data_IF_326250676832
#
_entry.id   IF_326250676832
#
_cell.length_a   1.000
_cell.length_b   1.000
_cell.length_c   1.000
_cell.angle_alpha   90.00
_cell.angle_beta   90.00
_cell.angle_gamma   90.00
#
_symmetry.space_group_name_H-M   'P 1'
#
loop_
_entity.id
_entity.type
_entity.pdbx_description
1 polymer ?
#
# COMPACT_ATOMS: atom_id res chain seq x y z
N UNK A 1 -16.92 -22.25 -2.72
CA UNK A 1 -18.02 -21.81 -3.33
C UNK A 1 -18.99 -22.63 -3.84
N UNK A 2 -20.03 -22.08 -3.17
CA UNK A 2 -21.01 -23.25 -3.23
C UNK A 2 -22.15 -23.21 -4.83
N UNK A 3 -21.91 -21.45 -5.35
CA UNK A 3 -22.57 -21.34 -6.37
C UNK A 3 -21.48 -22.56 -7.51
N UNK A 4 -20.28 -22.15 -7.80
CA UNK A 4 -19.26 -22.74 -8.14
C UNK A 4 -18.97 -24.68 -8.11
N UNK A 5 -19.74 -24.85 -7.05
CA UNK A 5 -20.35 -26.51 -7.24
C UNK A 5 -20.88 -26.71 -7.74
N UNK A 6 -23.01 -26.18 -7.63
CA UNK A 6 -23.73 -26.67 -8.20
C UNK A 6 -23.42 -26.01 -10.02
N UNK A 7 -22.71 -25.19 -10.56
CA UNK A 7 -22.30 -25.22 -11.80
C UNK A 7 -21.96 -26.18 -12.28
N UNK A 8 -21.22 -26.92 -11.15
CA UNK A 8 -20.44 -28.20 -11.84
C UNK A 8 -21.00 -29.07 -12.27
N UNK A 9 -22.39 -29.40 -10.72
CA UNK A 9 -22.87 -30.43 -10.92
C UNK A 9 -24.27 -30.34 -11.58
N UNK A 10 -24.84 -29.54 -12.31
CA UNK A 10 -25.28 -28.92 -13.27
C UNK A 10 -24.77 -29.38 -14.78
N UNK A 11 -23.72 -29.08 -14.62
CA UNK A 11 -22.71 -29.52 -16.01
C UNK A 11 -22.26 -31.12 -16.03
N UNK A 12 -22.20 -31.61 -15.03
CA UNK A 12 -22.20 -33.13 -14.70
C UNK A 12 -23.60 -34.11 -14.78
N UNK A 13 -24.52 -33.02 -14.49
CA UNK A 13 -25.99 -34.20 -14.67
C UNK A 13 -26.00 -33.62 -16.51
N UNK A 14 -26.01 -32.37 -16.96
CA UNK A 14 -26.53 -32.37 -18.37
C UNK A 14 -25.61 -32.99 -19.33
N UNK A 15 -23.82 -33.61 -18.90
CA UNK A 15 -23.35 -34.28 -19.72
C UNK A 15 -23.62 -36.04 -19.48
N UNK A 16 -24.08 -36.52 -18.54
CA UNK A 16 -24.73 -37.83 -17.66
C UNK A 16 -25.88 -37.80 -19.00
N UNK A 17 -26.68 -36.72 -18.80
CA UNK A 17 -28.27 -36.64 -19.61
C UNK A 17 -27.79 -37.19 -20.92
N UNK A 18 -26.50 -36.22 -21.38
CA UNK A 18 -26.45 -35.99 -23.03
C UNK A 18 -25.78 -37.63 -23.83
N UNK A 19 -24.92 -38.19 -22.71
CA UNK A 19 -24.63 -39.71 -22.44
C UNK A 19 -25.16 -40.90 -22.93
N UNK A 20 -26.32 -40.76 -21.56
CA UNK A 20 -27.49 -41.82 -21.27
C UNK A 20 -28.22 -41.62 -22.95
N UNK A 21 -28.53 -40.59 -23.45
CA UNK A 21 -29.67 -40.53 -24.60
C UNK A 21 -28.18 -41.21 -25.69
N UNK A 22 -27.02 -40.95 -26.09
CA UNK A 22 -26.64 -41.09 -27.28
C UNK A 22 -26.37 -43.04 -27.11
N UNK A 23 -25.96 -43.63 -25.70
CA UNK A 23 -25.60 -44.97 -25.37
C UNK A 23 -27.19 -45.53 -25.76
N UNK A 24 -27.95 -45.36 -24.89
CA UNK A 24 -29.00 -46.29 -24.60
C UNK A 24 -30.35 -45.78 -25.22
N UNK A 25 -30.71 -44.06 -25.25
CA UNK A 25 -32.10 -43.77 -26.15
C UNK A 25 -31.88 -43.63 -27.20
N UNK A 26 -31.14 -43.52 -27.93
CA UNK A 26 -30.86 -43.50 -29.46
C UNK A 26 -30.67 -44.79 -30.37
N UNK A 27 -30.33 -45.54 -29.85
CA UNK A 27 -29.99 -47.18 -30.21
C UNK A 27 -31.55 -47.53 -30.19
N UNK A 28 -31.95 -47.96 -28.81
CA UNK A 28 -33.55 -47.61 -29.01
C UNK A 28 -34.74 -47.62 -29.86
N UNK A 29 -34.57 -46.35 -29.77
CA UNK A 29 -35.47 -45.11 -31.16
C UNK A 29 -35.29 -45.31 -32.21
N UNK A 30 -34.32 -45.85 -33.03
CA UNK A 30 -33.33 -46.19 -34.08
C UNK A 30 -33.81 -47.53 -34.80
N UNK A 31 -34.42 -48.41 -33.44
CA UNK A 31 -34.88 -49.69 -33.85
C UNK A 31 -36.24 -50.01 -33.38
N UNK A 32 -36.83 -48.90 -33.16
CA UNK A 32 -38.62 -48.80 -33.14
C UNK A 32 -38.38 -49.09 -31.63
N UNK A 33 -37.79 -49.29 -30.85
CA UNK A 33 -38.19 -50.36 -29.40
C UNK A 33 -38.40 -49.15 -28.56
N UNK A 34 -39.66 -49.35 -27.48
CA UNK A 34 -39.79 -48.51 -26.39
C UNK A 34 -38.84 -48.43 -25.66
N UNK A 35 -38.11 -47.60 -24.95
CA UNK A 35 -37.56 -47.15 -24.09
C UNK A 35 -37.75 -46.78 -22.33
N UNK A 36 -38.74 -47.28 -21.98
CA UNK A 36 -40.02 -46.46 -20.83
C UNK A 36 -38.87 -46.26 -19.44
N UNK A 37 -37.97 -47.49 -19.15
CA UNK A 37 -37.17 -46.79 -18.21
C UNK A 37 -35.73 -45.70 -18.46
N UNK A 38 -35.73 -46.39 -19.87
CA UNK A 38 -34.51 -44.88 -20.83
C UNK A 38 -35.19 -43.30 -20.22
N UNK A 39 -36.14 -43.13 -20.40
CA UNK A 39 -37.19 -42.33 -20.01
C UNK A 39 -37.12 -42.07 -18.86
N UNK A 40 -37.77 -42.85 -18.32
CA UNK A 40 -37.67 -42.39 -17.17
C UNK A 40 -36.32 -41.62 -16.46
N UNK A 41 -35.61 -42.34 -16.52
CA UNK A 41 -33.87 -42.16 -15.67
C UNK A 41 -34.00 -40.79 -16.52
N UNK A 42 -34.14 -40.31 -17.70
CA UNK A 42 -33.92 -38.86 -18.04
C UNK A 42 -35.01 -38.08 -17.35
N UNK A 43 -36.27 -38.34 -16.93
CA UNK A 43 -37.09 -37.60 -16.10
C UNK A 43 -36.18 -37.28 -14.85
N UNK A 44 -35.64 -38.11 -14.30
CA UNK A 44 -35.26 -37.85 -12.97
C UNK A 44 -33.87 -37.43 -13.18
N UNK A 45 -33.00 -37.27 -14.45
CA UNK A 45 -31.90 -36.36 -14.30
C UNK A 45 -32.23 -35.20 -14.57
N UNK A 46 -33.79 -35.24 -15.83
CA UNK A 46 -33.98 -33.44 -15.76
C UNK A 46 -34.40 -33.07 -14.36
N UNK A 47 -35.36 -33.44 -13.22
CA UNK A 47 -35.67 -32.63 -12.35
C UNK A 47 -34.82 -32.90 -11.07
N UNK A 48 -33.52 -33.12 -11.31
CA UNK A 48 -32.40 -32.98 -10.47
C UNK A 48 -31.58 -31.84 -11.00
N UNK A 49 -31.46 -31.65 -12.37
CA UNK A 49 -31.18 -30.50 -13.50
C UNK A 49 -31.66 -29.02 -12.40
N UNK A 50 -33.05 -29.59 -12.46
CA UNK A 50 -34.23 -28.14 -12.69
C UNK A 50 -33.75 -28.22 -11.08
N UNK A 51 -33.80 -28.92 -10.18
CA UNK A 51 -33.28 -28.27 -8.14
C UNK A 51 -32.57 -27.84 -8.31
N UNK A 52 -31.27 -28.24 -8.95
CA UNK A 52 -30.08 -27.30 -8.57
C UNK A 52 -30.19 -26.50 -9.10
N UNK A 53 -30.41 -25.56 -10.62
CA UNK A 53 -31.11 -24.48 -11.28
C UNK A 53 -31.48 -23.43 -9.89
N UNK A 54 -33.00 -24.05 -9.46
CA UNK A 54 -33.26 -23.12 -8.61
C UNK A 54 -32.43 -22.94 -7.17
N UNK A 55 -32.52 -23.97 -6.45
CA UNK A 55 -31.07 -23.85 -5.93
C UNK A 55 -29.59 -22.82 -5.98
N UNK A 56 -29.72 -22.94 -7.04
CA UNK A 56 -28.86 -21.67 -7.74
C UNK A 56 -28.95 -20.32 -8.30
N UNK A 57 -30.61 -20.20 -8.43
CA UNK A 57 -31.38 -19.00 -8.99
C UNK A 57 -31.50 -18.22 -7.25
N UNK A 58 -31.90 -18.92 -6.51
CA UNK A 58 -32.27 -18.52 -4.92
C UNK A 58 -30.88 -17.84 -4.85
N UNK A 59 -29.75 -18.35 -4.41
CA UNK A 59 -28.28 -17.90 -3.88
C UNK A 59 -28.10 -16.70 -4.53
N UNK A 60 -28.29 -16.55 -6.44
CA UNK A 60 -27.98 -15.55 -6.61
C UNK A 60 -28.58 -14.06 -6.15
N UNK A 61 -30.31 -14.73 -5.93
CA UNK A 61 -31.00 -13.53 -5.25
C UNK A 61 -30.70 -13.14 -4.07
N UNK A 62 -30.29 -14.05 -3.19
CA UNK A 62 -29.90 -14.03 -1.73
C UNK A 62 -28.66 -12.82 -1.89
N UNK A 63 -27.53 -13.20 -2.36
CA UNK A 63 -26.58 -12.52 -3.26
C UNK A 63 -26.96 -11.06 -3.51
N UNK A 64 -27.49 -10.86 -4.23
CA UNK A 64 -28.11 -9.60 -4.95
C UNK A 64 -28.42 -8.93 -3.86
N UNK A 65 -29.74 -9.59 -3.16
CA UNK A 65 -30.01 -8.51 -1.69
C UNK A 65 -28.99 -8.52 -1.14
N UNK A 66 -27.77 -9.29 -0.51
CA UNK A 66 -27.03 -8.76 0.73
C UNK A 66 -26.06 -7.44 -0.12
N UNK A 67 -25.72 -7.33 -1.33
CA UNK A 67 -25.22 -6.68 -2.14
C UNK A 67 -26.26 -5.48 -2.14
N UNK A 68 -27.48 -5.09 -2.63
CA UNK A 68 -27.84 -3.52 -2.23
C UNK A 68 -28.22 -3.30 -1.05
N UNK A 69 -28.21 -4.20 -0.06
CA UNK A 69 -28.04 -3.89 1.29
C UNK A 69 -26.59 -3.27 1.94
N UNK A 70 -25.65 -4.07 1.12
CA UNK A 70 -24.29 -3.29 1.32
C UNK A 70 -23.97 -1.83 0.93
N UNK A 71 -24.75 -1.59 -0.54
CA UNK A 71 -25.04 -0.68 -1.08
C UNK A 71 -25.78 0.99 -0.56
N UNK A 72 -26.44 -0.09 -0.22
CA UNK A 72 -27.50 0.82 1.05
C UNK A 72 -26.59 1.57 2.26
N UNK A 73 -25.96 0.94 2.88
CA UNK A 73 -25.07 1.07 4.06
C UNK A 73 -24.00 2.30 4.11
N UNK A 74 -23.30 1.99 2.12
CA UNK A 74 -22.45 2.79 2.02
C UNK A 74 -22.45 4.05 1.26
N UNK A 75 -23.84 4.12 0.84
CA UNK A 75 -24.39 5.43 0.78
C UNK A 75 -25.13 6.40 1.50
N UNK A 76 -24.85 5.83 2.74
CA UNK A 76 -25.39 6.90 3.99
C UNK A 76 -24.18 7.72 3.83
N UNK A 77 -24.58 8.98 4.25
CA UNK A 77 -23.66 10.05 4.33
C UNK A 77 -22.60 9.64 5.47
N UNK A 78 -22.96 9.13 6.81
CA UNK A 78 -21.68 8.66 7.40
C UNK A 78 -20.84 8.26 7.15
N UNK A 79 -21.55 6.87 6.53
CA UNK A 79 -20.28 5.96 5.62
C UNK A 79 -19.15 7.16 4.77
N UNK A 80 -19.86 7.69 3.83
CA UNK A 80 -18.87 8.31 2.99
C UNK A 80 -18.09 9.82 3.42
N UNK A 81 -18.81 9.99 4.62
CA UNK A 81 -18.06 11.25 6.05
C UNK A 81 -16.87 10.20 6.32
N UNK A 82 -17.09 9.12 6.82
CA UNK A 82 -16.32 8.32 7.94
C UNK A 82 -14.85 7.96 6.72
N UNK A 83 -15.13 7.80 5.54
CA UNK A 83 -14.51 6.95 4.39
C UNK A 83 -13.55 8.22 3.96
N UNK A 84 -13.87 9.66 3.91
CA UNK A 84 -12.96 10.41 3.52
C UNK A 84 -12.22 10.86 4.73
N UNK A 85 -12.67 11.36 5.69
CA UNK A 85 -12.19 11.16 6.61
C UNK A 85 -10.88 10.38 7.42
N UNK A 86 -11.41 9.00 6.75
CA UNK A 86 -10.01 7.71 7.05
C UNK A 86 -9.05 8.26 5.76
N UNK A 87 -9.35 8.34 4.54
CA UNK A 87 -8.26 8.43 3.47
C UNK A 87 -7.65 9.66 3.82
N UNK A 88 -8.26 11.01 4.39
CA UNK A 88 -7.23 12.01 4.62
C UNK A 88 -6.46 11.85 6.00
N UNK A 89 -6.67 10.82 6.90
CA UNK A 89 -5.78 10.82 7.85
C UNK A 89 -4.63 9.32 7.32
N UNK A 90 -5.08 8.52 6.55
CA UNK A 90 -4.11 7.60 5.92
C UNK A 90 -2.74 8.80 5.30
N UNK A 91 -3.37 9.50 4.13
CA UNK A 91 -2.45 10.53 3.16
C UNK A 91 -2.12 11.81 4.36
N UNK A 92 -2.43 11.80 5.32
CA UNK A 92 -1.73 12.54 6.17
C UNK A 92 -0.59 11.86 7.45
N UNK A 93 -1.07 10.64 7.51
CA UNK A 93 -0.02 9.52 8.16
C UNK A 93 1.42 8.94 6.89
N UNK A 94 1.04 9.18 6.07
CA UNK A 94 1.96 8.65 5.14
C UNK A 94 2.65 10.15 4.54
N UNK A 95 2.10 11.04 4.32
CA UNK A 95 2.83 12.12 4.06
C UNK A 95 4.15 12.55 5.76
N UNK A 96 3.57 12.48 7.11
CA UNK A 96 5.01 12.17 8.02
C UNK A 96 5.36 11.43 7.79
N UNK A 97 5.41 10.44 7.47
CA UNK A 97 6.57 8.74 7.37
C UNK A 97 6.97 9.25 6.01
N UNK A 98 6.67 9.59 5.10
CA UNK A 98 7.98 10.12 3.87
C UNK A 98 8.72 11.31 4.30
N UNK A 99 8.21 12.25 5.39
CA UNK A 99 9.13 13.67 6.29
C UNK A 99 9.78 13.16 6.80
N UNK A 100 10.07 11.53 7.85
CA UNK A 100 10.39 10.93 8.82
C UNK A 100 11.70 10.56 7.87
N UNK A 101 11.22 9.43 6.95
CA UNK A 101 12.22 8.81 6.27
C UNK A 101 13.41 9.60 5.44
N UNK A 102 12.84 11.16 4.68
CA UNK A 102 13.38 12.00 4.15
C UNK A 102 14.76 12.75 5.22
N UNK A 103 14.16 12.47 6.70
CA UNK A 103 15.02 12.88 7.85
C UNK A 103 16.29 12.38 7.90
N UNK A 104 15.87 10.83 7.99
CA UNK A 104 16.84 10.08 8.23
C UNK A 104 17.76 9.80 7.03
N UNK A 105 17.30 9.58 5.47
CA UNK A 105 18.15 9.80 4.48
C UNK A 105 19.14 10.99 4.40
N UNK A 106 18.51 11.96 5.02
CA UNK A 106 19.60 13.09 4.69
C UNK A 106 20.43 13.65 6.05
N UNK A 107 19.67 12.68 7.39
CA UNK A 107 20.63 12.72 8.66
C UNK A 107 21.87 11.44 8.45
N UNK A 108 21.69 10.12 7.95
CA UNK A 108 22.40 9.41 8.09
C UNK A 108 23.23 9.82 6.48
N UNK A 109 22.99 10.13 5.17
CA UNK A 109 23.53 10.04 4.07
C UNK A 109 24.25 11.61 4.36
N UNK A 110 23.79 12.31 4.54
CA UNK A 110 24.08 13.59 4.23
C UNK A 110 25.33 14.07 5.23
N UNK A 111 25.26 13.38 6.81
CA UNK A 111 26.41 14.09 7.62
C UNK A 111 27.81 13.47 7.08
N UNK A 112 27.97 12.36 6.47
CA UNK A 112 29.19 11.75 6.00
C UNK A 112 29.35 12.62 4.97
N UNK A 113 28.67 13.13 4.24
CA UNK A 113 29.13 14.08 3.18
C UNK A 113 29.73 15.51 3.48
N UNK A 114 29.46 16.10 4.99
CA UNK A 114 28.92 16.91 5.50
C UNK A 114 30.67 17.64 5.66
N UNK A 115 31.44 16.53 5.78
CA UNK A 115 32.77 16.77 6.03
C UNK A 115 33.89 17.15 4.68
N UNK A 116 33.26 16.31 3.94
CA UNK A 116 33.50 16.60 2.59
C UNK A 116 32.78 17.39 1.98
N UNK A 117 32.45 18.56 2.47
CA UNK A 117 32.19 19.83 1.53
C UNK A 117 32.99 20.93 1.69
N UNK A 118 33.03 22.02 1.21
CA UNK A 118 33.69 22.96 1.22
C UNK A 118 33.23 23.79 2.39
N UNK A 119 34.24 24.77 3.08
CA UNK A 119 33.57 25.36 4.46
C UNK A 119 31.97 26.19 3.76
N UNK A 120 32.46 26.96 2.91
CA UNK A 120 31.52 27.59 2.23
C UNK A 120 30.01 27.05 1.47
N UNK A 121 29.76 25.75 1.58
CA UNK A 121 28.62 24.84 0.79
C UNK A 121 27.13 25.38 1.58
N UNK A 122 27.19 26.43 2.78
CA UNK A 122 25.87 26.75 3.37
C UNK A 122 25.38 28.21 2.49
N UNK A 123 26.64 28.37 1.81
CA UNK A 123 26.14 29.80 1.50
C UNK A 123 24.52 30.39 1.09
N UNK A 124 24.48 29.54 -0.39
CA UNK A 124 23.37 29.70 -0.99
C UNK A 124 22.47 29.19 -0.53
N UNK A 125 21.83 28.69 0.76
CA UNK A 125 20.90 28.17 1.83
C UNK A 125 20.60 29.67 2.37
N UNK A 126 21.52 30.24 2.85
CA UNK A 126 21.28 31.97 3.23
C UNK A 126 21.05 32.78 2.61
N UNK A 127 22.16 32.89 1.24
CA UNK A 127 21.61 34.10 0.32
C UNK A 127 21.14 33.67 -1.30
N UNK A 128 20.62 33.11 -2.06
CA UNK A 128 20.24 31.95 -2.92
C UNK A 128 20.82 33.18 -3.75
N UNK A 129 20.77 34.65 -3.80
CA UNK A 129 21.36 35.12 -4.92
C UNK A 129 22.71 35.66 -4.89
N UNK A 130 23.73 35.29 -3.85
CA UNK A 130 25.14 35.73 -3.39
C UNK A 130 25.08 36.80 -2.89
N UNK A 131 24.39 37.42 -2.30
CA UNK A 131 24.21 39.04 -2.21
C UNK A 131 25.34 38.91 -0.68
N UNK A 132 24.86 37.75 0.15
CA UNK A 132 25.45 37.83 1.35
C UNK A 132 26.81 37.30 1.39
N UNK A 133 27.26 36.33 0.05
CA UNK A 133 28.66 36.20 0.08
C UNK A 133 29.72 37.01 -0.24
N UNK A 134 28.33 38.00 -1.05
CA UNK A 134 29.50 39.03 -2.06
C UNK A 134 30.05 40.08 -1.14
N UNK A 135 28.59 40.57 -0.27
CA UNK A 135 29.07 41.30 0.85
C UNK A 135 30.30 40.99 1.92
N UNK A 136 30.52 39.67 2.28
CA UNK A 136 30.90 39.13 3.05
C UNK A 136 32.83 39.37 2.52
N UNK A 137 32.56 38.53 1.72
CA UNK A 137 34.08 38.67 0.41
C UNK A 137 34.52 40.33 0.54
N UNK A 138 33.68 41.31 -0.11
CA UNK A 138 34.02 42.88 0.16
C UNK A 138 34.32 43.10 1.39
N UNK A 139 33.71 42.68 2.70
CA UNK A 139 34.25 43.17 3.77
C UNK A 139 34.90 42.32 4.74
N UNK A 140 35.07 41.49 4.67
CA UNK A 140 36.16 40.64 5.35
C UNK A 140 37.50 40.82 5.55
N UNK A 141 37.90 40.85 6.44
CA UNK A 141 39.68 41.02 6.61
C UNK A 141 40.12 39.90 7.14
N UNK A 142 41.22 39.22 6.42
CA UNK A 142 42.22 38.40 6.82
C UNK A 142 43.39 38.66 7.98
N UNK A 143 42.73 38.27 8.89
CA UNK A 143 43.99 38.65 9.93
C UNK A 143 44.86 36.91 9.72
N UNK A 144 46.12 36.91 9.59
CA UNK A 144 47.13 35.69 9.94
C UNK A 144 47.35 35.71 11.33
N UNK A 145 46.76 35.55 11.79
CA UNK A 145 47.10 35.27 13.63
C UNK A 145 48.28 34.31 13.28
N UNK A 146 49.69 35.14 13.88
CA UNK A 146 50.47 34.68 14.29
C UNK A 146 50.45 33.69 15.12
N UNK A 147 50.76 32.17 14.39
CA UNK A 147 50.45 30.74 15.43
C UNK A 147 51.74 31.30 16.35
N UNK A 148 51.28 31.32 17.98
CA UNK A 148 52.18 30.99 18.45
C UNK A 148 53.93 30.61 18.59
N UNK A 149 54.67 31.72 18.40
CA UNK A 149 56.20 31.22 18.67
C UNK A 149 56.06 30.37 19.67
N UNK A 150 56.70 29.31 19.20
CA UNK A 150 56.99 27.91 20.07
C UNK A 150 57.57 28.84 21.51
N UNK A 151 56.61 28.77 22.52
CA UNK A 151 57.22 29.69 23.79
C UNK A 151 58.72 28.97 24.05
N UNK A 152 59.65 29.56 23.78
CA UNK A 152 61.11 28.74 24.10
C UNK A 152 60.96 28.68 25.85
N UNK A 153 61.01 27.19 25.91
CA UNK A 153 60.84 27.11 27.75
C UNK A 153 61.64 28.34 28.18
N UNK A 154 60.80 29.55 28.83
CA UNK A 154 61.13 30.10 29.86
C UNK A 154 60.93 29.12 31.23
N UNK A 155 62.42 28.45 31.34
CA UNK A 155 62.60 28.39 33.26
C UNK A 155 62.61 29.58 33.41
N UNK A 156 61.88 30.24 34.36
CA UNK A 156 61.84 31.30 35.51
C UNK A 156 60.31 32.11 35.58
N UNK A 157 59.55 31.74 36.61
CA UNK A 157 58.97 32.35 37.19
C UNK A 157 57.92 33.55 37.38
N UNK A 158 56.50 33.20 37.00
CA UNK A 158 55.99 33.88 38.53
C UNK A 158 54.82 34.08 38.59
N UNK A 159 53.84 33.05 39.57
CA UNK A 159 52.56 33.07 39.82
C UNK A 159 52.11 34.59 40.13
N UNK A 160 50.75 34.65 39.03
CA UNK A 160 49.88 35.84 39.45
C UNK A 160 48.79 35.03 40.21
N UNK A 161 48.09 35.62 41.35
CA UNK A 161 47.04 35.20 42.24
C UNK A 161 46.02 35.60 41.64
N UNK A 162 45.05 34.72 41.85
CA UNK A 162 43.52 35.05 41.55
C UNK A 162 42.62 36.27 42.17
N UNK A 163 42.25 37.26 41.73
CA UNK A 163 41.65 38.41 43.06
C UNK A 163 40.44 37.52 43.05
N UNK A 164 40.50 37.39 44.55
CA UNK A 164 38.88 36.75 45.46
C UNK A 164 38.20 38.51 45.52
N UNK A 165 36.90 38.75 45.55
CA UNK A 165 35.62 39.15 45.99
C UNK A 165 34.91 39.65 44.96
N UNK A 166 33.49 40.69 45.73
CA UNK A 166 33.13 40.11 46.85
C UNK A 166 31.70 39.74 46.58
N UNK A 167 30.99 39.64 47.86
CA UNK A 167 29.66 38.78 47.85
C UNK A 167 28.30 39.32 47.35
#
# INVERSE_FOLDING_TARGET
DERYALRREIQQLQMEKGRHFRETLKPLLDKGLSGEEAESHRRSLQERIKEKRSALTALDGELEKMKQAQHAVEERPEFIQARSIARSLEAKAEAERLRLVRGIILTTGGLEQTDRRPTAWWFPLISPGGEWFSELARTSTLEVETFCPKRLASDGVSTRSLPTGPD
#
